data_IF_293268663514
#
_entry.id   IF_293268663514
#
_cell.length_a   1.000
_cell.length_b   1.000
_cell.length_c   1.000
_cell.angle_alpha   90.00
_cell.angle_beta   90.00
_cell.angle_gamma   90.00
#
_symmetry.space_group_name_H-M   'P 1'
#
loop_
_entity.id
_entity.type
_entity.pdbx_description
1 polymer ?
#
# COMPACT_ATOMS: atom_id res chain seq x y z
N UNK A 1 -1.36 -4.37 -22.83
CA UNK A 1 -0.13 -5.20 -23.13
C UNK A 1 0.06 -5.83 -21.68
N UNK A 2 -0.49 -6.96 -21.28
CA UNK A 2 -0.10 -7.27 -19.84
C UNK A 2 1.16 -8.57 -20.02
N UNK A 3 1.89 -8.15 -19.30
CA UNK A 3 3.28 -9.26 -19.15
C UNK A 3 3.26 -10.01 -18.41
N UNK A 4 3.17 -11.61 -18.89
CA UNK A 4 3.26 -12.44 -18.39
C UNK A 4 5.22 -12.92 -17.80
N UNK A 5 5.20 -12.57 -16.61
CA UNK A 5 6.92 -12.71 -16.38
C UNK A 5 6.66 -14.13 -15.82
N UNK A 6 6.99 -15.64 -16.56
CA UNK A 6 7.24 -17.03 -16.77
C UNK A 6 8.76 -16.96 -15.73
N UNK A 7 8.53 -17.47 -14.54
CA UNK A 7 9.94 -17.51 -13.21
C UNK A 7 10.06 -19.08 -13.77
N UNK A 8 10.72 -20.01 -14.12
CA UNK A 8 11.10 -21.41 -14.07
C UNK A 8 10.84 -21.88 -12.48
N UNK A 9 9.85 -22.50 -12.45
CA UNK A 9 9.68 -22.81 -11.13
C UNK A 9 8.20 -23.24 -10.67
N UNK A 10 7.08 -22.13 -11.04
CA UNK A 10 5.80 -21.78 -10.53
C UNK A 10 4.61 -22.49 -11.72
N UNK A 11 4.69 -23.62 -11.48
CA UNK A 11 3.25 -23.58 -13.08
C UNK A 11 2.36 -23.22 -12.51
N UNK A 12 1.85 -22.05 -13.52
CA UNK A 12 0.56 -21.99 -13.40
C UNK A 12 -0.40 -20.68 -12.92
N UNK A 13 0.72 -20.26 -11.75
CA UNK A 13 -0.43 -18.76 -10.83
C UNK A 13 -0.01 -17.63 -11.96
N UNK A 14 -0.59 -16.84 -12.17
CA UNK A 14 -0.48 -15.93 -12.69
C UNK A 14 -0.19 -14.57 -11.58
N UNK A 15 1.35 -14.11 -11.67
CA UNK A 15 1.74 -13.27 -10.58
C UNK A 15 0.76 -12.07 -10.72
N UNK A 16 -0.31 -11.61 -9.59
CA UNK A 16 -0.19 -10.51 -10.03
C UNK A 16 0.20 -9.24 -9.79
N UNK A 17 0.67 -8.42 -10.87
CA UNK A 17 1.30 -7.40 -9.89
C UNK A 17 0.78 -6.44 -9.38
N UNK A 18 1.45 -5.48 -8.50
CA UNK A 18 0.92 -4.26 -7.95
C UNK A 18 0.10 -2.98 -8.60
N UNK A 19 0.56 -3.52 -9.95
CA UNK A 19 -0.34 -2.30 -11.36
C UNK A 19 -1.65 -2.93 -11.32
N UNK A 20 -1.63 -3.59 -11.37
CA UNK A 20 -2.90 -4.41 -11.97
C UNK A 20 -4.24 -4.13 -11.62
N UNK A 21 -5.69 -4.29 -12.04
CA UNK A 21 -6.26 -3.01 -11.45
C UNK A 21 -7.03 -4.30 -10.06
N UNK A 22 -7.58 -4.46 -9.76
CA UNK A 22 -8.91 -5.32 -8.76
C UNK A 22 -9.70 -6.22 -9.83
N UNK A 23 -9.01 -7.64 -9.66
CA UNK A 23 -10.59 -8.38 -9.85
C UNK A 23 -11.69 -8.41 -9.38
N UNK A 24 -12.70 -8.88 -9.80
CA UNK A 24 -14.41 -8.77 -9.20
C UNK A 24 -14.52 -9.30 -8.02
N UNK A 25 -13.64 -10.49 -7.36
CA UNK A 25 -13.29 -11.00 -5.58
C UNK A 25 -12.80 -9.98 -5.42
N UNK A 26 -11.16 -9.05 -5.50
CA UNK A 26 -10.81 -8.48 -4.71
C UNK A 26 -11.59 -7.44 -4.99
N UNK A 27 -12.42 -6.74 -5.48
CA UNK A 27 -12.95 -5.27 -5.39
C UNK A 27 -13.66 -5.61 -3.69
N UNK A 28 -14.27 -6.56 -3.59
CA UNK A 28 -15.54 -6.72 -2.79
C UNK A 28 -14.41 -6.69 -1.48
N UNK A 29 -13.51 -7.70 -1.67
CA UNK A 29 -12.17 -7.70 -0.31
C UNK A 29 -11.75 -6.43 -0.18
N UNK A 30 -11.30 -5.29 -0.80
CA UNK A 30 -10.87 -3.46 -1.31
C UNK A 30 -11.54 -2.99 -0.42
N UNK A 31 -13.10 -3.10 -0.56
CA UNK A 31 -14.23 -2.33 0.39
C UNK A 31 -13.95 -2.75 1.18
N UNK A 32 -13.98 -4.19 1.99
CA UNK A 32 -14.37 -4.52 3.26
C UNK A 32 -13.06 -3.91 3.90
N UNK A 33 -11.64 -4.14 3.27
CA UNK A 33 -10.48 -3.53 3.87
C UNK A 33 -10.21 -2.35 3.94
N UNK A 34 -10.90 -1.65 2.96
CA UNK A 34 -10.87 0.02 3.07
C UNK A 34 -12.00 0.44 4.06
N UNK A 35 -12.77 -0.05 4.52
CA UNK A 35 -13.88 0.04 6.06
C UNK A 35 -13.14 0.06 7.53
N UNK A 36 -12.42 -1.25 6.96
CA UNK A 36 -11.44 -1.17 8.21
C UNK A 36 -10.52 -0.56 8.76
N UNK A 37 -9.47 -0.01 7.22
CA UNK A 37 -8.17 1.01 7.42
C UNK A 37 -8.99 2.43 7.91
N UNK A 38 -10.17 2.74 7.46
CA UNK A 38 -10.70 3.80 7.86
C UNK A 38 -10.71 4.28 9.31
N UNK A 39 -11.35 2.93 9.94
CA UNK A 39 -11.88 2.93 11.26
C UNK A 39 -10.52 2.97 11.93
N UNK A 40 -9.21 2.56 11.45
CA UNK A 40 -8.20 2.09 12.12
C UNK A 40 -7.31 3.89 12.14
N UNK A 41 -7.53 4.55 11.03
CA UNK A 41 -6.49 5.37 10.81
C UNK A 41 -8.09 6.57 11.58
N UNK A 42 -8.65 6.43 11.74
CA UNK A 42 -9.87 7.16 12.68
C UNK A 42 -9.29 7.60 14.15
N UNK A 43 -8.95 6.27 14.47
CA UNK A 43 -8.60 5.80 15.81
C UNK A 43 -7.31 6.58 16.33
N UNK A 44 -5.87 6.02 15.62
CA UNK A 44 -4.79 7.06 15.56
C UNK A 44 -4.83 8.54 15.19
N UNK A 45 -5.50 9.24 15.51
CA UNK A 45 -6.06 10.54 15.50
C UNK A 45 -5.31 10.97 13.94
N UNK A 46 -4.27 10.46 12.55
CA UNK A 46 -3.96 10.47 11.14
C UNK A 46 -5.37 11.38 10.41
N UNK A 47 -5.08 12.39 10.04
CA UNK A 47 -5.83 12.59 8.57
C UNK A 47 -4.59 12.19 7.85
N UNK A 48 -4.80 11.19 7.25
CA UNK A 48 -4.03 10.43 5.93
C UNK A 48 -4.60 10.18 5.26
N UNK A 49 -5.23 11.79 3.89
CA UNK A 49 -6.17 11.32 3.03
C UNK A 49 -5.13 10.80 1.99
N UNK A 50 -3.87 10.52 1.92
CA UNK A 50 -3.16 9.58 1.10
C UNK A 50 -3.22 7.85 1.70
N UNK A 51 -3.88 7.62 2.69
CA UNK A 51 -4.52 6.64 3.19
C UNK A 51 -4.98 5.43 2.29
N UNK A 52 -5.78 5.34 1.84
CA UNK A 52 -6.92 4.80 1.59
C UNK A 52 -7.05 4.14 -0.43
N UNK A 53 -5.75 4.99 -1.26
CA UNK A 53 -5.54 3.88 -2.33
C UNK A 53 -6.08 3.03 -3.00
N UNK A 54 -6.49 2.32 -3.31
CA UNK A 54 -7.04 1.07 -4.12
C UNK A 54 -5.55 0.51 -4.36
N UNK A 55 -4.86 1.00 -5.00
CA UNK A 55 -3.77 0.79 -5.32
C UNK A 55 -3.01 -0.10 -4.47
N UNK A 56 -3.12 0.79 -3.22
CA UNK A 56 -2.48 0.84 -2.28
C UNK A 56 -3.01 -0.42 -1.37
N UNK A 57 -3.89 -0.37 -0.90
CA UNK A 57 -5.11 -1.32 -0.47
C UNK A 57 -4.67 -2.96 -1.06
N UNK A 58 -4.34 -2.76 -2.72
CA UNK A 58 -4.39 -4.35 -2.75
C UNK A 58 -2.84 -4.59 -2.57
N UNK A 59 -1.84 -3.66 -2.84
CA UNK A 59 -0.83 -4.64 -2.43
C UNK A 59 -0.70 -5.20 -0.68
N UNK A 60 -1.56 -4.45 -0.27
CA UNK A 60 -1.84 -5.01 1.32
C UNK A 60 -2.78 -6.81 0.86
N UNK A 61 -3.62 -6.47 0.50
CA UNK A 61 -4.40 -8.03 -0.20
C UNK A 61 -3.67 -8.79 -0.76
N UNK A 62 -3.04 -8.45 -1.45
CA UNK A 62 -2.00 -9.34 -2.24
C UNK A 62 -1.34 -9.53 -1.87
N UNK A 63 -0.26 -8.81 -0.42
CA UNK A 63 0.30 -9.36 0.50
C UNK A 63 0.21 -10.42 1.35
N UNK A 64 -0.74 -10.69 1.85
CA UNK A 64 -1.50 -11.34 2.47
C UNK A 64 -2.54 -12.00 2.04
N UNK A 65 -2.52 -12.56 0.49
CA UNK A 65 -2.71 -13.82 0.01
C UNK A 65 -4.52 -13.53 -0.19
N UNK A 66 -5.24 -12.51 -0.19
CA UNK A 66 -6.37 -12.00 0.37
C UNK A 66 -7.43 -11.89 1.64
N UNK A 67 -6.73 -12.16 2.39
CA UNK A 67 -6.76 -12.24 4.12
C UNK A 67 -7.23 -10.49 4.29
N UNK A 68 -8.31 -10.45 3.97
CA UNK A 68 -8.84 -8.85 5.06
C UNK A 68 -8.40 -8.78 6.45
N UNK A 69 -8.43 -9.53 7.24
CA UNK A 69 -8.00 -9.22 8.28
C UNK A 69 -6.58 -9.12 8.79
N UNK A 70 -6.15 -9.89 8.34
CA UNK A 70 -4.19 -10.20 8.19
C UNK A 70 -3.56 -8.17 7.21
N UNK A 71 -4.41 -8.36 6.41
CA UNK A 71 -4.04 -7.32 5.74
C UNK A 71 -4.51 -5.52 6.15
N UNK A 72 -5.38 -5.75 7.28
CA UNK A 72 -5.70 -4.53 7.96
C UNK A 72 -5.17 -4.70 8.83
N UNK A 73 -4.31 -6.01 10.23
CA UNK A 73 -3.73 -5.62 11.25
C UNK A 73 -1.89 -5.10 10.20
N UNK A 74 -1.53 -5.58 9.19
CA UNK A 74 -0.17 -4.77 8.67
C UNK A 74 -0.55 -3.35 8.13
N UNK A 75 -1.64 -3.07 7.94
CA UNK A 75 -2.03 -1.68 7.32
C UNK A 75 -1.80 -0.83 8.53
N UNK A 76 -2.75 -1.03 9.79
CA UNK A 76 -2.35 -0.50 11.29
C UNK A 76 -1.09 -0.34 11.71
N UNK A 77 -0.36 -1.67 11.88
CA UNK A 77 1.20 -1.30 12.02
C UNK A 77 2.08 -0.73 11.45
N UNK A 78 1.85 -0.52 10.25
CA UNK A 78 2.43 0.11 9.15
C UNK A 78 2.50 1.93 9.40
N UNK A 79 0.71 2.38 9.50
CA UNK A 79 0.64 3.67 10.23
C UNK A 79 1.15 4.00 11.67
N UNK A 80 0.99 2.70 12.65
CA UNK A 80 1.32 3.07 13.71
C UNK A 80 2.88 3.13 13.98
N UNK A 81 3.50 2.79 12.78
CA UNK A 81 5.09 2.73 12.96
C UNK A 81 5.46 4.16 12.17
N UNK A 82 4.90 4.52 10.86
CA UNK A 82 5.25 5.56 10.62
C UNK A 82 5.14 6.89 11.17
N UNK A 83 4.02 6.96 12.22
CA UNK A 83 3.67 7.91 12.80
C UNK A 83 5.04 7.99 14.01
N UNK A 84 4.68 6.88 15.09
CA UNK A 84 6.26 6.44 15.66
C UNK A 84 8.04 7.19 15.10
N UNK A 85 7.99 6.93 13.56
CA UNK A 85 9.20 7.70 13.47
C UNK A 85 9.09 8.78 12.77
N UNK A 86 8.16 9.57 12.46
CA UNK A 86 8.21 11.06 11.68
C UNK A 86 8.31 10.83 10.20
N UNK A 87 7.62 9.67 9.64
CA UNK A 87 7.68 9.47 8.31
C UNK A 87 7.10 10.85 7.58
N UNK A 88 6.33 11.29 7.94
CA UNK A 88 5.71 12.70 7.19
C UNK A 88 6.45 13.92 7.19
N UNK A 89 7.66 14.05 7.75
CA UNK A 89 8.71 15.07 7.96
C UNK A 89 9.50 14.49 7.40
N UNK A 90 10.41 13.16 7.69
CA UNK A 90 11.25 13.03 6.44
C UNK A 90 10.51 13.38 5.20
N UNK A 91 9.45 12.89 4.44
CA UNK A 91 8.62 12.64 3.02
C UNK A 91 9.12 14.49 2.77
N UNK A 92 8.61 15.65 3.77
CA UNK A 92 9.02 16.70 3.74
C UNK A 92 9.94 17.65 3.27
N UNK A 93 10.67 16.95 4.31
CA UNK A 93 12.41 17.24 3.90
C UNK A 93 12.82 16.70 2.70
N UNK A 94 12.48 15.26 2.36
CA UNK A 94 12.91 15.31 0.97
C UNK A 94 12.57 16.06 0.18
N UNK A 95 11.00 16.32 -0.07
CA UNK A 95 10.85 16.89 -1.10
C UNK A 95 11.06 18.18 -1.48
N UNK A 96 11.15 18.90 0.33
CA UNK A 96 12.07 19.95 -0.09
C UNK A 96 13.21 20.18 -0.64
N UNK A 97 14.10 19.23 -0.38
CA UNK A 97 15.92 19.29 -0.37
C UNK A 97 15.06 19.18 -2.70
N UNK A 98 14.37 18.26 -2.79
CA UNK A 98 14.25 17.98 -4.01
C UNK A 98 13.86 19.09 -4.93
N UNK A 99 12.88 20.35 -4.17
CA UNK A 99 12.84 21.53 -5.29
C UNK A 99 13.76 22.72 -4.87
N UNK A 100 14.40 22.22 -3.89
CA UNK A 100 15.75 23.08 -3.43
C UNK A 100 16.84 22.66 -4.64
N UNK A 101 17.08 21.82 -4.86
CA UNK A 101 18.25 21.10 -5.48
C UNK A 101 18.31 20.54 -6.97
N UNK A 102 16.81 20.11 -7.52
CA UNK A 102 16.58 19.71 -8.36
C UNK A 102 16.43 18.19 -8.30
N UNK A 103 16.29 17.02 -9.03
CA UNK A 103 16.44 16.09 -8.84
C UNK A 103 17.50 15.20 -7.97
N UNK A 104 17.10 15.07 -6.75
CA UNK A 104 17.89 13.97 -5.82
C UNK A 104 18.91 12.86 -6.22
N UNK A 105 20.23 13.34 -6.56
CA UNK A 105 20.88 11.83 -6.94
C UNK A 105 21.03 10.89 -5.63
N UNK A 106 20.05 10.10 -5.85
CA UNK A 106 20.18 8.66 -4.73
C UNK A 106 21.17 8.48 -5.23
N UNK A 107 22.51 8.06 -4.21
CA UNK A 107 23.07 6.88 -4.42
C UNK A 107 22.33 5.29 -5.35
#
# INVERSE_FOLDING_TARGET
MSAILQVEGVTGASIKTNQQLASEEEQVKLEQLRACTMECCAKLGGSSPEATSDLKLLRFLRGYSGSVKDAALAYADMVEWRLENNVADVVATLKKAEADEGQLTFP
#
